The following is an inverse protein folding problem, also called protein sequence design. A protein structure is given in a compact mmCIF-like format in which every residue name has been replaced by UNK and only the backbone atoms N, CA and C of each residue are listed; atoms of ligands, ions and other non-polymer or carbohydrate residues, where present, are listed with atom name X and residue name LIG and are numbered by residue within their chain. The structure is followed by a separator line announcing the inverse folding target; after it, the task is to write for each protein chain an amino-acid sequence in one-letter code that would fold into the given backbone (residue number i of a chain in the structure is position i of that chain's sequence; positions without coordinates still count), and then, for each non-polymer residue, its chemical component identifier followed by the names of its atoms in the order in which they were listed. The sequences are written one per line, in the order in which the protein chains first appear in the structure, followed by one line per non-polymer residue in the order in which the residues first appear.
data_IF_168308318637
#
_entry.id   IF_168308318637
#
_cell.length_a   1.000
_cell.length_b   1.000
_cell.length_c   1.000
_cell.angle_alpha   90.00
_cell.angle_beta   90.00
_cell.angle_gamma   90.00
#
_symmetry.space_group_name_H-M   'P 1'
#
loop_
_entity.id
_entity.type
_entity.pdbx_description
1 polymer ?
#
# COMPACT_ATOMS: atom_id res chain seq x y z
N UNK A 1 31.09 19.09 25.28
CA UNK A 1 30.27 17.87 25.19
C UNK A 1 29.02 18.30 23.94
N UNK A 2 29.51 16.86 23.05
CA UNK A 2 28.69 16.96 21.44
C UNK A 2 27.40 17.23 21.60
N UNK A 3 26.17 17.88 21.64
CA UNK A 3 24.75 18.60 21.35
C UNK A 3 24.19 17.10 20.31
N UNK A 4 23.20 16.42 20.74
CA UNK A 4 22.93 15.21 19.76
C UNK A 4 21.44 15.27 19.65
N UNK A 5 20.81 15.14 18.10
CA UNK A 5 19.17 14.96 18.15
C UNK A 5 19.24 13.81 17.24
N UNK A 6 18.25 12.75 17.64
CA UNK A 6 17.93 11.41 17.63
C UNK A 6 16.78 11.14 16.54
N UNK A 7 17.12 10.79 15.32
CA UNK A 7 15.45 10.14 14.81
C UNK A 7 15.53 8.63 14.73
N UNK A 8 14.43 8.66 15.18
CA UNK A 8 13.90 6.89 14.82
C UNK A 8 12.35 6.75 13.71
N UNK A 9 13.06 5.92 13.15
CA UNK A 9 11.86 5.95 11.91
C UNK A 9 11.16 4.56 12.15
N UNK A 10 9.81 3.92 12.29
CA UNK A 10 9.34 2.53 11.28
C UNK A 10 8.38 2.65 10.43
N UNK A 11 8.16 1.73 9.55
CA UNK A 11 7.62 2.26 8.44
C UNK A 11 6.35 1.47 8.36
N UNK A 12 5.96 0.71 9.11
CA UNK A 12 4.67 0.50 9.43
C UNK A 12 3.77 0.45 10.82
N UNK A 13 2.50 0.86 10.88
CA UNK A 13 1.55 0.62 12.27
C UNK A 13 2.14 -0.25 13.04
N UNK A 14 2.08 -1.21 12.29
CA UNK A 14 2.24 -2.79 13.24
C UNK A 14 3.78 -3.07 14.25
N UNK A 15 4.72 -2.63 13.27
CA UNK A 15 6.03 -2.37 13.55
C UNK A 15 6.04 -0.79 14.83
N UNK A 16 5.65 -0.36 15.19
CA UNK A 16 4.95 0.32 16.51
C UNK A 16 4.92 -0.31 17.32
N UNK A 17 4.06 -1.23 17.60
CA UNK A 17 3.27 -1.98 18.50
C UNK A 17 4.66 -3.18 18.74
N UNK A 18 5.63 -3.51 17.98
CA UNK A 18 6.25 -4.73 18.28
C UNK A 18 8.09 -3.68 18.54
N UNK A 19 7.83 -3.06 19.78
CA UNK A 19 9.32 -2.31 20.48
C UNK A 19 10.21 -1.63 19.25
N UNK A 20 10.24 -1.56 18.30
CA UNK A 20 11.08 -0.91 17.27
C UNK A 20 11.81 -0.22 17.54
N UNK A 21 10.84 0.81 17.94
CA UNK A 21 11.16 2.47 18.40
C UNK A 21 12.08 2.18 19.99
N UNK A 22 11.14 2.14 20.64
CA UNK A 22 12.23 1.73 21.93
C UNK A 22 13.32 1.24 21.93
N UNK A 23 13.59 -0.05 21.43
CA UNK A 23 14.44 -0.45 20.79
C UNK A 23 16.19 0.64 20.38
N UNK A 24 15.13 1.68 18.94
CA UNK A 24 16.17 2.45 18.91
C UNK A 24 16.50 3.63 19.84
N UNK A 25 15.56 4.02 20.59
CA UNK A 25 15.92 4.52 21.47
C UNK A 25 16.81 4.29 22.71
N UNK A 26 16.88 3.17 23.07
CA UNK A 26 17.80 2.36 23.87
C UNK A 26 19.14 2.47 23.13
N UNK A 27 19.31 1.70 22.34
CA UNK A 27 20.47 1.60 21.93
C UNK A 27 21.59 3.16 21.42
N UNK A 28 20.29 4.23 20.99
CA UNK A 28 21.05 5.44 20.71
C UNK A 28 21.52 6.54 22.22
N UNK A 29 20.59 5.93 23.03
CA UNK A 29 20.87 6.85 24.03
C UNK A 29 22.08 5.99 24.76
N UNK A 30 22.68 4.73 25.05
CA UNK A 30 23.90 4.20 25.10
C UNK A 30 25.26 4.29 24.65
N UNK A 31 24.48 4.56 23.13
CA UNK A 31 25.81 5.14 22.13
C UNK A 31 25.75 6.71 22.40
N UNK A 32 25.35 7.13 22.93
CA UNK A 32 25.68 8.43 23.46
C UNK A 32 26.36 8.39 24.67
N UNK A 33 25.83 8.37 25.44
CA UNK A 33 25.99 7.73 26.92
C UNK A 33 27.97 7.56 26.56
N UNK A 34 28.26 6.54 26.07
CA UNK A 34 29.64 6.11 26.44
C UNK A 34 29.98 6.78 25.02
N UNK A 35 29.98 7.80 24.51
CA UNK A 35 30.53 8.90 23.57
C UNK A 35 30.56 9.92 24.26
N UNK A 36 30.04 10.41 25.60
CA UNK A 36 29.96 11.20 26.19
C UNK A 36 29.16 12.39 25.70
N UNK A 37 28.13 12.28 25.37
CA UNK A 37 27.49 13.00 24.39
C UNK A 37 26.31 13.68 25.25
N UNK A 38 25.50 14.36 24.70
CA UNK A 38 23.98 14.96 25.76
C UNK A 38 22.75 14.77 24.67
N UNK A 39 22.23 13.97 24.76
CA UNK A 39 20.51 13.93 23.93
C UNK A 39 19.77 15.11 24.39
N UNK A 40 19.81 15.98 23.13
CA UNK A 40 18.64 17.48 23.51
C UNK A 40 17.15 16.79 22.73
N UNK A 41 17.28 16.48 21.61
CA UNK A 41 15.88 15.93 21.29
C UNK A 41 16.16 14.68 20.82
N UNK A 42 14.72 14.27 20.47
CA UNK A 42 14.47 13.02 19.80
C UNK A 42 13.47 13.05 19.30
N UNK A 43 13.40 12.95 17.76
CA UNK A 43 12.36 12.55 16.35
C UNK A 43 11.99 11.60 16.35
N UNK A 44 10.27 11.75 16.13
CA UNK A 44 9.83 9.87 16.07
C UNK A 44 9.11 9.96 14.57
N UNK A 45 9.15 9.50 13.51
CA UNK A 45 8.48 9.21 12.44
C UNK A 45 7.38 7.74 12.45
N UNK A 46 6.10 7.94 12.83
CA UNK A 46 5.26 6.27 12.85
C UNK A 46 4.72 6.11 11.61
N UNK A 47 4.94 5.19 10.82
CA UNK A 47 4.28 4.81 9.39
C UNK A 47 4.55 5.32 8.41
N UNK A 48 6.00 6.13 8.26
CA UNK A 48 6.35 6.66 7.13
C UNK A 48 6.92 5.90 6.95
N UNK A 49 6.98 5.35 5.31
CA UNK A 49 8.04 4.55 4.61
C UNK A 49 8.85 5.56 4.01
N UNK A 50 9.97 5.40 4.57
CA UNK A 50 11.66 6.14 3.33
C UNK A 50 11.83 5.43 1.99
N UNK A 51 10.90 5.09 1.51
CA UNK A 51 11.00 4.51 0.53
C UNK A 51 9.26 5.31 -0.44
N UNK A 52 8.90 5.64 0.14
CA UNK A 52 7.87 6.19 -0.85
C UNK A 52 7.37 7.77 -0.29
N UNK A 53 8.32 8.43 0.67
CA UNK A 53 7.80 9.67 1.19
C UNK A 53 9.23 10.27 0.87
N UNK A 54 9.04 11.05 0.20
CA UNK A 54 10.35 11.65 -0.01
C UNK A 54 10.23 12.59 1.30
N UNK A 55 12.04 13.31 1.64
CA UNK A 55 12.56 13.84 2.80
C UNK A 55 11.94 15.26 2.32
N UNK A 56 11.54 16.09 1.51
CA UNK A 56 11.00 17.26 1.28
C UNK A 56 9.34 16.89 2.25
N UNK A 57 8.95 15.93 1.57
CA UNK A 57 7.51 16.07 2.73
C UNK A 57 7.32 15.17 3.93
N UNK A 58 8.53 14.89 4.60
CA UNK A 58 8.48 14.19 6.16
C UNK A 58 8.94 16.22 7.14
N UNK A 59 8.37 15.93 8.08
CA UNK A 59 8.37 17.02 8.69
C UNK A 59 9.64 17.10 9.58
N UNK A 60 9.61 15.71 10.31
CA UNK A 60 10.96 15.80 11.02
C UNK A 60 12.31 16.02 10.33
N UNK A 61 12.58 15.75 9.33
CA UNK A 61 13.33 15.94 8.24
C UNK A 61 13.39 17.44 7.96
N UNK A 62 12.22 18.21 7.85
CA UNK A 62 12.36 19.69 8.01
C UNK A 62 12.73 20.16 9.16
N UNK A 63 12.39 20.39 9.95
CA UNK A 63 12.58 20.19 11.78
C UNK A 63 13.72 20.00 11.77
N UNK A 64 14.50 19.18 11.58
CA UNK A 64 15.86 19.05 11.28
C UNK A 64 17.09 19.94 10.80
N UNK A 65 16.73 19.69 9.49
CA UNK A 65 17.20 21.11 8.70
C UNK A 65 17.33 22.50 9.43
N UNK A 66 15.60 22.74 9.85
CA UNK A 66 15.44 24.20 10.50
C UNK A 66 16.89 24.42 11.62
N UNK A 67 16.68 22.90 12.45
CA UNK A 67 17.33 23.11 13.78
C UNK A 67 18.92 23.35 13.57
N UNK A 68 19.41 22.65 12.77
CA UNK A 68 20.78 22.47 12.06
C UNK A 68 21.22 23.96 11.67
N UNK A 69 20.46 24.54 10.72
CA UNK A 69 20.62 26.13 10.28
C UNK A 69 21.01 26.67 11.05
N UNK A 70 20.06 27.11 12.94
CA UNK A 70 20.25 26.96 14.02
C UNK A 70 21.86 27.24 14.76
N UNK A 71 21.95 25.98 13.81
CA UNK A 71 22.95 24.98 14.89
C UNK A 71 23.21 24.74 16.17
N UNK A 72 21.72 24.26 16.23
CA UNK A 72 21.22 24.15 17.86
C UNK A 72 21.99 22.99 18.24
N UNK A 73 22.28 21.80 17.20
CA UNK A 73 22.87 20.24 17.72
C UNK A 73 24.48 20.43 16.98
N UNK A 74 25.31 19.39 17.28
CA UNK A 74 26.49 19.10 16.74
C UNK A 74 26.31 17.79 15.81
N UNK A 75 25.35 16.90 16.23
CA UNK A 75 25.49 15.52 15.54
C UNK A 75 24.19 14.52 15.06
N UNK A 76 23.61 14.39 14.37
CA UNK A 76 22.18 13.52 14.11
C UNK A 76 22.89 11.94 14.18
N UNK A 77 22.48 11.82 15.07
CA UNK A 77 21.99 10.48 15.56
C UNK A 77 20.96 9.33 15.00
N UNK A 78 21.52 8.22 14.42
CA UNK A 78 20.51 7.15 14.15
C UNK A 78 20.93 5.43 14.53
N UNK A 79 19.58 4.87 14.16
CA UNK A 79 20.39 3.83 14.56
C UNK A 79 20.93 3.08 13.26
N UNK A 80 20.37 3.32 12.44
CA UNK A 80 20.79 2.84 11.07
C UNK A 80 20.16 4.26 10.08
N UNK A 81 21.31 4.53 9.12
CA UNK A 81 21.05 5.19 7.95
C UNK A 81 19.87 4.95 7.29
N UNK A 82 19.29 3.64 6.72
CA UNK A 82 18.24 3.71 6.82
C UNK A 82 16.87 4.35 6.88
N UNK A 83 17.09 4.97 8.28
CA UNK A 83 16.01 5.87 9.24
C UNK A 83 16.03 7.08 8.20
N UNK A 84 17.22 7.71 8.21
CA UNK A 84 17.18 9.25 7.53
C UNK A 84 16.60 9.12 6.43
N UNK A 85 16.51 7.50 5.21
CA UNK A 85 15.46 7.51 4.00
C UNK A 85 16.14 6.40 3.14
N UNK A 86 15.33 5.91 1.80
CA UNK A 86 15.79 4.46 1.56
C UNK A 86 15.81 5.29 0.24
N UNK A 87 15.41 6.52 -0.68
CA UNK A 87 15.39 6.65 -1.96
C UNK A 87 16.98 7.36 -2.11
N UNK A 88 17.56 6.36 -3.16
CA UNK A 88 18.92 6.43 -3.46
C UNK A 88 19.13 7.74 -4.22
N UNK A 89 18.51 8.26 -4.61
CA UNK A 89 18.94 9.69 -5.58
C UNK A 89 18.43 10.95 -4.64
N UNK A 90 17.96 10.33 -3.45
CA UNK A 90 17.36 11.80 -2.76
C UNK A 90 18.27 11.73 -1.59
N UNK A 91 18.21 10.53 -0.71
CA UNK A 91 18.56 10.60 1.03
C UNK A 91 20.12 10.95 1.07
N UNK A 92 21.37 10.09 -0.17
CA UNK A 92 22.77 10.87 0.05
C UNK A 92 22.70 12.44 -0.04
N UNK A 93 22.18 12.98 -0.26
CA UNK A 93 22.08 14.27 -0.60
C UNK A 93 21.09 15.20 0.41
N UNK A 94 20.27 14.55 1.42
CA UNK A 94 19.82 15.02 2.68
C UNK A 94 21.34 14.92 3.44
N UNK A 95 22.03 13.52 3.77
CA UNK A 95 22.96 13.53 4.25
C UNK A 95 23.85 14.59 3.88
N UNK A 96 24.43 14.54 3.10
CA UNK A 96 25.66 14.89 2.43
C UNK A 96 24.94 16.60 2.80
N UNK A 97 23.98 17.10 2.64
CA UNK A 97 23.27 18.39 3.24
C UNK A 97 23.65 18.77 4.42
N UNK A 98 23.42 17.87 5.69
CA UNK A 98 23.65 18.02 7.17
C UNK A 98 25.32 18.07 7.31
N UNK A 99 26.16 17.29 6.47
CA UNK A 99 27.51 17.40 7.08
C UNK A 99 27.98 18.89 6.09
N UNK A 100 27.30 19.52 5.42
CA UNK A 100 27.71 20.83 4.95
C UNK A 100 27.28 21.68 5.68
N UNK A 101 26.12 21.41 6.37
CA UNK A 101 25.74 22.80 7.27
C UNK A 101 26.90 22.25 8.57
N UNK A 102 27.81 21.40 8.76
CA UNK A 102 28.52 21.09 10.19
C UNK A 102 28.21 20.16 11.12
N UNK A 103 27.17 19.68 10.82
CA UNK A 103 26.56 18.83 11.34
C UNK A 103 26.98 17.36 11.32
N UNK A 104 27.42 16.71 12.24
CA UNK A 104 28.24 15.34 12.06
C UNK A 104 27.04 14.14 11.92
N UNK A 105 27.19 13.26 11.14
CA UNK A 105 26.14 12.13 10.72
C UNK A 105 26.23 10.88 11.66
N UNK A 106 25.79 9.97 12.69
CA UNK A 106 26.11 9.49 13.07
C UNK A 106 24.96 7.76 12.72
N UNK A 107 25.84 6.83 12.82
CA UNK A 107 24.79 5.62 13.02
C UNK A 107 25.45 4.67 14.12
N UNK A 108 24.39 3.95 15.21
CA UNK A 108 24.69 3.14 15.88
C UNK A 108 25.81 2.27 15.69
N UNK A 109 24.77 1.24 13.93
CA UNK A 109 25.20 0.32 13.92
C UNK A 109 26.59 0.49 12.67
N UNK A 110 26.60 2.24 12.19
CA UNK A 110 27.43 2.02 11.04
C UNK A 110 28.76 2.47 11.16
N UNK A 111 28.70 3.22 12.20
CA UNK A 111 29.40 4.25 12.84
C UNK A 111 29.47 6.15 12.04
N UNK A 112 30.70 6.79 12.11
CA UNK A 112 29.98 8.07 11.06
C UNK A 112 30.11 7.83 9.62
N UNK A 113 29.19 8.92 9.40
CA UNK A 113 29.00 9.20 7.64
C UNK A 113 29.95 10.21 7.91
N UNK A 114 30.99 9.69 7.05
CA UNK A 114 32.06 11.09 6.34
C UNK A 114 31.80 11.38 4.85
N UNK A 115 32.32 13.16 4.51
CA UNK A 115 32.19 12.98 2.70
C UNK A 115 33.50 14.32 2.37
N UNK A 116 34.68 13.39 3.53
CA UNK A 116 35.97 14.79 3.27
C UNK A 116 36.49 14.53 1.75
N UNK A 117 36.23 13.20 1.42
CA UNK A 117 37.05 13.49 -0.29
C UNK A 117 35.86 12.82 -1.14
N UNK A 118 36.74 12.29 -2.25
CA UNK A 118 35.48 11.48 -3.09
C UNK A 118 35.32 11.03 -3.01
N UNK A 119 36.04 9.64 -2.61
CA UNK A 119 36.36 8.47 -2.13
C UNK A 119 35.10 7.90 -1.30
N UNK A 120 34.83 8.96 0.39
CA UNK A 120 33.81 8.72 0.58
C UNK A 120 32.25 8.90 0.23
N UNK A 121 32.39 10.22 -0.61
CA UNK A 121 31.11 10.40 -1.28
C UNK A 121 30.52 9.42 -2.27
N UNK A 122 32.13 8.48 -2.83
CA UNK A 122 31.04 7.33 -3.71
C UNK A 122 30.66 6.18 -3.13
N UNK A 123 31.63 6.35 -1.67
CA UNK A 123 31.07 5.03 -1.05
C UNK A 123 29.71 4.99 -0.53
N UNK A 124 29.64 6.39 -0.34
CA UNK A 124 28.28 6.77 0.57
C UNK A 124 26.98 6.18 -0.04
N UNK A 125 27.31 6.92 -1.76
CA UNK A 125 26.03 6.81 -2.58
C UNK A 125 26.12 5.59 -3.32
N UNK A 126 27.44 4.38 -3.05
CA UNK A 126 26.91 2.93 -2.94
C UNK A 126 26.53 1.95 -2.18
N UNK A 127 26.84 2.77 -0.79
CA UNK A 127 25.58 1.58 0.04
C UNK A 127 24.33 1.92 -0.27
N UNK A 128 24.39 3.79 -0.52
CA UNK A 128 22.49 3.64 -0.38
C UNK A 128 21.75 2.84 -1.47
N UNK A 129 22.45 3.24 -2.66
CA UNK A 129 22.28 2.33 -3.74
C UNK A 129 21.99 0.94 -3.63
N UNK A 130 22.95 0.39 -2.66
CA UNK A 130 22.85 -1.23 -2.55
C UNK A 130 21.23 -1.31 -1.53
N UNK A 131 21.33 -0.73 -0.92
CA UNK A 131 19.62 -1.21 0.27
C UNK A 131 19.11 -0.66 -0.72
N UNK A 132 18.75 0.16 -1.76
CA UNK A 132 17.87 0.34 -2.11
C UNK A 132 17.26 -0.81 -3.37
N UNK A 133 18.31 -1.10 -3.65
CA UNK A 133 18.61 -2.36 -4.41
C UNK A 133 18.37 -3.99 -3.88
N UNK A 134 18.56 -3.56 -3.00
CA UNK A 134 17.77 -4.92 -2.15
C UNK A 134 16.41 -5.15 -2.02
N UNK A 135 15.47 -4.16 -1.47
CA UNK A 135 14.30 -3.99 -1.18
C UNK A 135 13.53 -3.99 -2.72
N UNK A 136 14.40 -3.30 -4.13
CA UNK A 136 13.55 -3.38 -5.53
C UNK A 136 13.61 -5.25 -5.62
N UNK A 137 14.89 -5.96 -5.76
CA UNK A 137 14.87 -7.19 -5.80
C UNK A 137 13.75 -8.12 -5.13
N UNK A 138 14.08 -7.76 -3.70
CA UNK A 138 12.73 -8.50 -2.99
C UNK A 138 11.63 -8.53 -3.59
N UNK A 139 10.61 -7.11 -3.63
CA UNK A 139 9.54 -6.78 -4.13
C UNK A 139 9.50 -7.46 -5.97
N UNK A 140 10.75 -7.41 -6.38
CA UNK A 140 10.29 -8.48 -8.05
C UNK A 140 10.52 -9.84 -7.47
N UNK A 141 11.01 -10.22 -6.84
CA UNK A 141 10.91 -12.09 -6.09
C UNK A 141 9.21 -12.02 -5.68
N UNK A 142 8.90 -11.15 -4.74
CA UNK A 142 7.54 -11.33 -4.19
C UNK A 142 6.56 -11.48 -5.62
N UNK A 143 6.80 -10.49 -6.30
CA UNK A 143 6.18 -10.18 -7.19
C UNK A 143 6.39 -11.32 -8.83
N UNK A 144 7.16 -11.79 -8.78
CA UNK A 144 7.09 -13.01 -9.69
C UNK A 144 6.84 -14.43 -8.94
N UNK A 145 6.92 -14.41 -7.89
CA UNK A 145 6.31 -15.68 -6.89
C UNK A 145 4.40 -15.62 -7.21
N UNK A 146 4.03 -14.44 -6.85
CA UNK A 146 2.92 -14.03 -7.28
C UNK A 146 2.15 -14.50 -8.48
N UNK A 147 2.82 -14.02 -9.26
CA UNK A 147 2.60 -14.29 -10.72
C UNK A 147 2.52 -16.32 -11.17
N UNK A 148 3.57 -16.54 -10.10
CA UNK A 148 3.69 -18.17 -10.83
C UNK A 148 2.46 -18.90 -9.87
N UNK A 149 2.46 -18.20 -8.40
CA UNK A 149 1.43 -18.92 -7.97
C UNK A 149 -0.37 -18.69 -8.77
N UNK A 150 -0.31 -17.21 -9.10
CA UNK A 150 -1.88 -17.45 -10.05
C UNK A 150 -1.58 -18.01 -11.25
N UNK A 151 -0.59 -18.63 -12.12
CA UNK A 151 -0.49 -19.49 -12.95
C UNK A 151 -0.58 -20.71 -12.96
N UNK A 152 -0.41 -20.64 -11.55
CA UNK A 152 -0.37 -22.62 -10.97
C UNK A 152 -2.20 -22.84 -10.66
N UNK A 153 -3.02 -21.50 -10.27
CA UNK A 153 -4.36 -21.41 -10.05
C UNK A 153 -4.82 -21.70 -8.49
N UNK A 154 -3.04 -20.77 -8.11
CA UNK A 154 -3.44 -20.90 -6.82
C UNK A 154 -3.81 -19.82 -6.00
N UNK A 155 -4.49 -19.66 -4.93
CA UNK A 155 -4.42 -18.67 -4.13
C UNK A 155 -3.55 -17.44 -3.70
N UNK A 156 -3.67 -16.65 -3.80
CA UNK A 156 -2.38 -15.41 -3.71
C UNK A 156 -2.42 -15.23 -2.21
N UNK A 157 -3.61 -15.29 -1.87
CA UNK A 157 -3.73 -14.81 -0.75
C UNK A 157 -4.78 -13.14 0.20
N UNK A 158 -5.16 -12.58 0.58
CA UNK A 158 -5.68 -12.16 1.14
C UNK A 158 -7.30 -12.06 1.79
N UNK A 159 -8.29 -11.21 1.61
CA UNK A 159 -9.52 -11.26 1.87
C UNK A 159 -10.40 -12.41 0.74
N UNK A 160 -10.71 -13.30 1.12
CA UNK A 160 -11.97 -13.89 0.30
C UNK A 160 -12.61 -13.00 -0.65
N UNK A 161 -13.31 -12.84 -1.82
CA UNK A 161 -13.99 -11.46 -2.67
C UNK A 161 -15.20 -12.56 -2.16
N UNK A 162 -16.29 -11.47 -2.13
CA UNK A 162 -17.61 -11.84 -1.90
C UNK A 162 -18.61 -13.01 -3.21
N UNK A 163 -18.63 -13.85 -1.99
CA UNK A 163 -19.45 -15.10 -2.72
C UNK A 163 -18.76 -16.16 -2.74
N UNK A 164 -16.94 -16.17 -1.90
CA UNK A 164 -16.16 -17.16 -1.61
C UNK A 164 -16.02 -17.00 -0.32
N UNK A 165 -15.29 -18.73 0.22
CA UNK A 165 -14.72 -18.41 1.45
C UNK A 165 -13.26 -18.97 1.31
N UNK A 166 -12.54 -18.45 2.86
CA UNK A 166 -11.40 -18.70 2.42
C UNK A 166 -11.52 -20.94 3.24
N UNK A 167 -11.02 -21.56 2.76
CA UNK A 167 -10.51 -22.76 3.14
C UNK A 167 -8.60 -23.50 3.31
N UNK A 168 -8.42 -24.04 4.23
CA UNK A 168 -7.30 -24.80 4.32
C UNK A 168 -7.05 -25.02 3.05
N UNK A 169 -6.00 -25.17 2.43
CA UNK A 169 -5.41 -26.11 1.17
C UNK A 169 -4.69 -27.03 1.13
N UNK A 170 -4.13 -27.84 2.54
CA UNK A 170 -3.83 -28.98 2.75
C UNK A 170 -2.21 -28.78 2.61
N UNK A 171 -1.87 -27.62 1.91
CA UNK A 171 -0.60 -27.48 2.14
C UNK A 171 -0.08 -26.54 3.04
N UNK A 172 1.17 -27.16 3.44
CA UNK A 172 2.57 -26.27 4.27
C UNK A 172 3.60 -25.49 3.57
N UNK A 173 3.63 -24.09 4.55
CA UNK A 173 4.30 -23.68 3.79
C UNK A 173 5.99 -23.95 4.96
N UNK A 174 6.98 -23.24 4.20
CA UNK A 174 8.36 -23.59 4.99
C UNK A 174 8.52 -23.22 6.50
N UNK A 175 7.89 -22.37 7.12
CA UNK A 175 7.08 -21.86 8.03
C UNK A 175 6.71 -22.74 9.06
N UNK A 176 5.89 -24.00 8.57
CA UNK A 176 5.02 -24.72 8.95
C UNK A 176 3.82 -24.09 9.44
N UNK A 177 3.73 -23.40 8.89
CA UNK A 177 2.05 -22.64 8.54
C UNK A 177 1.33 -23.36 7.51
N UNK A 178 -0.10 -23.98 7.73
CA UNK A 178 -0.81 -24.36 6.36
C UNK A 178 -1.37 -22.88 5.67
N UNK A 179 -1.47 -23.52 4.51
CA UNK A 179 -1.67 -22.23 3.33
C UNK A 179 -3.09 -22.50 3.80
N UNK A 180 -3.70 -21.14 2.74
CA UNK A 180 -5.14 -21.04 2.50
C UNK A 180 -5.83 -21.06 0.87
N UNK A 181 -6.53 -21.27 0.75
CA UNK A 181 -7.05 -21.58 -1.02
C UNK A 181 -8.73 -20.77 -0.39
N UNK A 182 -9.36 -20.91 -1.42
CA UNK A 182 -10.89 -20.36 -1.44
C UNK A 182 -11.69 -21.72 -2.30
N UNK A 183 -13.03 -21.56 -2.11
CA UNK A 183 -13.70 -21.88 -2.59
C UNK A 183 -14.94 -21.10 -2.77
N UNK A 184 -16.34 -21.37 -3.17
CA UNK A 184 -17.45 -20.95 -3.47
C UNK A 184 -18.08 -21.30 -2.19
N UNK A 185 -18.61 -20.06 -1.79
CA UNK A 185 -19.56 -19.72 -0.63
C UNK A 185 -20.80 -19.88 -0.89
N UNK A 186 -21.46 -21.54 -0.74
CA UNK A 186 -23.14 -21.78 -0.84
C UNK A 186 -23.93 -20.37 -0.66
N UNK A 187 -23.62 -19.68 0.63
CA UNK A 187 -24.72 -18.93 0.90
C UNK A 187 -24.29 -17.81 -0.07
N UNK A 188 -23.67 -16.69 -0.26
CA UNK A 188 -23.40 -15.98 -0.97
C UNK A 188 -23.77 -15.77 -2.55
N UNK A 189 -23.28 -17.28 -3.09
CA UNK A 189 -22.91 -17.27 -4.47
C UNK A 189 -24.39 -17.09 -5.07
N UNK A 190 -25.45 -17.69 -4.14
CA UNK A 190 -26.73 -17.11 -4.98
C UNK A 190 -26.62 -15.58 -5.45
N UNK A 191 -26.46 -14.88 -3.98
CA UNK A 191 -26.26 -13.52 -4.44
C UNK A 191 -25.45 -12.74 -5.33
N UNK A 192 -24.57 -13.33 -5.67
CA UNK A 192 -23.95 -12.92 -7.27
C UNK A 192 -24.40 -13.34 -8.18
N UNK A 193 -25.14 -14.23 -8.66
CA UNK A 193 -25.74 -14.85 -9.43
C UNK A 193 -26.65 -13.55 -9.76
N UNK A 194 -27.74 -13.56 -8.48
CA UNK A 194 -28.60 -12.32 -8.60
C UNK A 194 -28.29 -11.24 -9.31
N UNK A 195 -26.98 -10.77 -9.16
CA UNK A 195 -25.97 -9.44 -9.37
C UNK A 195 -26.07 -9.74 -10.67
N UNK A 196 -25.74 -10.16 -11.31
CA UNK A 196 -25.43 -10.30 -12.59
C UNK A 196 -26.58 -10.71 -13.63
N UNK A 197 -27.65 -11.35 -12.74
CA UNK A 197 -29.04 -11.33 -13.39
C UNK A 197 -29.35 -9.86 -13.69
N UNK A 198 -29.69 -8.87 -11.98
CA UNK A 198 -30.07 -7.66 -12.21
C UNK A 198 -29.36 -6.78 -13.24
N UNK A 199 -28.07 -7.48 -13.56
CA UNK A 199 -27.52 -6.14 -14.67
C UNK A 199 -28.44 -6.41 -16.05
N UNK A 200 -27.78 -7.64 -16.32
CA UNK A 200 -28.27 -8.42 -17.75
C UNK A 200 -29.43 -8.39 -17.94
N UNK A 201 -30.37 -8.53 -16.89
CA UNK A 201 -32.23 -8.94 -17.56
C UNK A 201 -32.21 -7.64 -17.13
N UNK A 202 -32.39 -7.31 -16.38
CA UNK A 202 -33.48 -6.08 -15.32
C UNK A 202 -32.99 -5.19 -16.03
N UNK A 203 -31.44 -4.65 -16.39
CA UNK A 203 -30.85 -3.06 -16.59
C UNK A 203 -30.72 -2.50 -15.37
N UNK A 204 -30.65 -3.07 -14.41
CA UNK A 204 -30.05 -2.41 -12.86
C UNK A 204 -28.53 -1.35 -12.33
N UNK A 205 -28.76 -0.21 -12.38
CA UNK A 205 -27.24 0.27 -11.62
C UNK A 205 -27.13 0.15 -10.45
N UNK A 206 -25.45 0.01 -10.53
CA UNK A 206 -25.21 -0.35 -9.28
C UNK A 206 -25.50 0.53 -7.90
N UNK A 207 -26.24 1.86 -8.27
CA UNK A 207 -27.00 2.09 -6.70
C UNK A 207 -28.30 1.03 -6.60
N UNK A 208 -29.06 1.28 -7.70
CA UNK A 208 -30.47 0.67 -7.50
C UNK A 208 -29.98 -1.06 -6.98
N UNK A 209 -28.89 -1.91 -7.48
CA UNK A 209 -29.06 -3.38 -6.88
C UNK A 209 -28.24 -2.88 -5.32
N UNK A 210 -27.40 -2.21 -4.51
CA UNK A 210 -26.99 -2.25 -3.75
C UNK A 210 -28.27 -1.46 -2.52
N UNK A 211 -29.09 -0.79 -3.09
CA UNK A 211 -30.36 -0.27 -2.46
C UNK A 211 -31.20 -2.19 -2.64
N UNK A 212 -31.22 -2.67 -3.44
CA UNK A 212 -32.32 -3.67 -3.71
C UNK A 212 -32.05 -4.54 -2.40
N UNK A 213 -29.90 -4.79 -2.41
CA UNK A 213 -29.85 -5.87 -1.72
C UNK A 213 -30.28 -5.04 0.04
N UNK A 214 -29.73 -3.92 -0.10
CA UNK A 214 -29.67 -3.35 1.61
C UNK A 214 -31.31 -3.56 2.22
N UNK A 215 -32.42 -3.57 0.88
CA UNK A 215 -33.95 -3.13 1.84
C UNK A 215 -34.49 -4.92 1.73
N UNK A 216 -33.32 -5.86 1.25
CA UNK A 216 -33.48 -7.24 1.62
C UNK A 216 -33.13 -8.00 2.68
N UNK A 217 -32.25 -7.05 3.37
CA UNK A 217 -31.51 -7.54 4.35
C UNK A 217 -29.86 -7.69 3.91
N UNK A 218 -29.76 -8.22 3.00
CA UNK A 218 -28.37 -9.05 2.12
C UNK A 218 -27.45 -7.81 2.79
N UNK A 219 -26.35 -8.29 3.38
CA UNK A 219 -25.43 -8.12 3.86
C UNK A 219 -23.72 -8.40 2.90
N UNK A 220 -22.68 -7.70 3.10
CA UNK A 220 -21.09 -7.90 3.13
C UNK A 220 -20.84 -9.19 3.84
N UNK A 221 -19.65 -9.63 3.60
CA UNK A 221 -19.14 -10.62 4.59
C UNK A 221 -18.44 -9.66 6.23
N UNK A 222 -18.35 -8.60 6.16
CA UNK A 222 -18.01 -7.51 6.96
C UNK A 222 -19.29 -7.30 7.93
N UNK A 223 -20.73 -8.14 7.68
CA UNK A 223 -21.89 -7.71 8.12
C UNK A 223 -22.11 -6.21 7.56
N UNK A 224 -21.67 -5.59 6.65
CA UNK A 224 -22.27 -4.06 6.32
C UNK A 224 -23.17 -3.99 5.31
N UNK A 225 -23.48 -3.11 4.87
CA UNK A 225 -24.48 -2.74 3.68
C UNK A 225 -23.66 -2.63 2.43
N UNK A 226 -24.40 -3.07 1.64
CA UNK A 226 -23.80 -2.88 -0.13
C UNK A 226 -23.50 -1.03 -0.30
N UNK A 227 -22.57 -0.96 -0.90
CA UNK A 227 -22.35 0.09 -1.37
C UNK A 227 -22.32 -0.31 -3.12
N UNK A 228 -22.43 1.07 -3.82
CA UNK A 228 -22.39 1.08 -5.17
C UNK A 228 -20.73 0.38 -5.95
N UNK A 229 -20.14 0.91 -4.95
CA UNK A 229 -18.69 0.65 -5.70
C UNK A 229 -18.45 -0.96 -5.45
N UNK A 230 -18.60 -1.70 -4.30
CA UNK A 230 -18.92 -2.86 -3.73
C UNK A 230 -19.61 -3.58 -4.90
N UNK A 231 -20.61 -3.13 -5.02
CA UNK A 231 -21.32 -3.92 -6.60
C UNK A 231 -20.37 -4.09 -7.50
N UNK A 232 -19.76 -2.54 -8.37
CA UNK A 232 -18.88 -2.66 -9.46
C UNK A 232 -17.71 -3.60 -9.23
N UNK A 233 -17.48 -3.42 -8.14
CA UNK A 233 -16.33 -4.87 -7.67
C UNK A 233 -16.47 -5.79 -7.87
N UNK A 234 -18.17 -6.52 -7.48
CA UNK A 234 -18.14 -7.86 -8.02
C UNK A 234 -18.43 -7.73 -9.42
N UNK A 235 -19.27 -6.93 -10.17
CA UNK A 235 -19.40 -6.77 -11.85
C UNK A 235 -18.17 -7.07 -12.13
N UNK A 236 -17.02 -6.47 -11.91
CA UNK A 236 -15.59 -6.51 -12.55
C UNK A 236 -14.66 -7.13 -12.29
N UNK A 237 -15.36 -8.66 -11.33
CA UNK A 237 -14.30 -9.02 -10.89
C UNK A 237 -14.53 -10.59 -11.62
N UNK A 238 -13.03 -10.87 -12.64
CA UNK A 238 -13.56 -12.59 -13.54
C UNK A 238 -13.42 -13.60 -12.40
N UNK A 239 -13.14 -13.31 -11.34
CA UNK A 239 -12.92 -14.80 -10.57
C UNK A 239 -14.29 -15.31 -10.55
N UNK A 240 -15.29 -14.93 -10.79
CA UNK A 240 -16.44 -15.39 -10.95
C UNK A 240 -16.88 -15.98 -12.52
N UNK A 241 -16.14 -16.28 -13.05
CA UNK A 241 -16.02 -16.68 -14.62
C UNK A 241 -15.21 -17.68 -14.22
N UNK A 242 -14.55 -17.97 -13.28
CA UNK A 242 -13.58 -19.21 -12.54
C UNK A 242 -11.63 -18.67 -13.67
N UNK A 243 -11.57 -17.53 -13.46
CA UNK A 243 -9.98 -16.62 -13.82
C UNK A 243 -9.94 -15.49 -12.23
N UNK A 244 -8.57 -16.07 -11.95
CA UNK A 244 -7.75 -15.50 -10.94
C UNK A 244 -6.95 -14.77 -11.38
N UNK A 245 -6.94 -13.33 -11.26
CA UNK A 245 -6.33 -12.14 -11.57
C UNK A 245 -5.62 -11.15 -10.35
N UNK A 246 -3.96 -11.57 -10.66
CA UNK A 246 -3.07 -11.33 -9.71
C UNK A 246 -2.14 -10.48 -10.51
N UNK A 247 -1.68 -9.09 -9.86
CA UNK A 247 -0.48 -8.36 -10.60
C UNK A 247 -0.60 -8.01 -12.06
N UNK A 248 -1.87 -8.20 -12.67
CA UNK A 248 -1.74 -8.31 -14.66
C UNK A 248 -1.94 -9.38 -14.80
N UNK A 249 -1.35 -10.37 -13.81
CA UNK A 249 -1.65 -11.82 -14.77
C UNK A 249 -3.46 -12.92 -14.46
N UNK A 250 -3.15 -13.46 -15.68
CA UNK A 250 -4.22 -14.20 -15.17
C UNK A 250 -4.30 -15.47 -15.67
N UNK A 251 -5.20 -16.55 -14.58
CA UNK A 251 -4.65 -17.94 -14.51
C UNK A 251 -5.43 -18.76 -15.16
N UNK A 252 -4.54 -19.97 -15.66
CA UNK A 252 -5.72 -20.90 -16.21
C UNK A 252 -7.22 -21.26 -15.65
N UNK A 253 -8.44 -21.29 -16.32
CA UNK A 253 -9.31 -21.62 -16.21
C UNK A 253 -9.63 -22.44 -14.72
N UNK A 254 -10.16 -22.25 -14.15
CA UNK A 254 -10.45 -22.89 -12.73
C UNK A 254 -11.87 -23.24 -12.65
N UNK A 255 -12.49 -24.53 -12.96
CA UNK A 255 -14.10 -24.75 -12.98
C UNK A 255 -14.66 -24.80 -11.57
N UNK A 256 -13.65 -25.24 -10.35
CA UNK A 256 -14.16 -25.46 -8.86
C UNK A 256 -14.78 -23.62 -8.46
N UNK A 257 -14.08 -22.82 -9.19
CA UNK A 257 -14.65 -21.41 -8.74
C UNK A 257 -15.11 -20.57 -9.76
N UNK A 258 -15.95 -21.46 -10.67
CA UNK A 258 -17.39 -20.87 -11.59
C UNK A 258 -18.03 -20.75 -10.75
N UNK A 259 -19.13 -19.16 -10.41
CA UNK A 259 -20.13 -19.08 -10.34
C UNK A 259 -21.14 -18.72 -11.20
N UNK A 260 -20.37 -17.72 -12.44
CA UNK A 260 -21.06 -17.33 -13.59
C UNK A 260 -20.57 -17.85 -14.75
N UNK A 261 -21.39 -18.10 -15.97
CA UNK A 261 -20.71 -18.12 -16.77
C UNK A 261 -20.58 -16.87 -17.55
N UNK A 262 -19.45 -17.08 -18.23
CA UNK A 262 -18.17 -16.50 -19.55
C UNK A 262 -19.48 -15.54 -20.05
N UNK A 263 -20.36 -16.15 -20.74
CA UNK A 263 -21.01 -14.95 -21.64
C UNK A 263 -21.59 -14.27 -21.09
N UNK A 264 -22.61 -15.00 -19.66
CA UNK A 264 -23.58 -13.75 -18.79
C UNK A 264 -22.08 -12.44 -18.70
N UNK A 265 -21.13 -12.61 -18.34
CA UNK A 265 -20.02 -11.87 -17.40
C UNK A 265 -19.93 -10.93 -18.60
N UNK A 266 -19.35 -11.27 -20.05
CA UNK A 266 -19.36 -10.50 -20.88
C UNK A 266 -20.31 -9.15 -21.56
N UNK A 267 -21.55 -10.02 -21.20
CA UNK A 267 -22.70 -9.04 -21.44
C UNK A 267 -23.15 -8.02 -20.11
N UNK A 268 -22.34 -8.54 -18.66
CA UNK A 268 -22.42 -7.48 -17.85
C UNK A 268 -21.45 -6.35 -18.25
N UNK A 269 -20.35 -6.96 -18.79
CA UNK A 269 -18.94 -5.95 -19.16
C UNK A 269 -19.48 -4.68 -20.06
N UNK A 270 -19.84 -4.92 -21.17
CA UNK A 270 -20.28 -4.67 -22.55
C UNK A 270 -21.54 -3.61 -21.56
N UNK A 271 -22.26 -3.84 -21.12
CA UNK A 271 -23.53 -2.75 -20.30
C UNK A 271 -22.85 -1.73 -19.56
N UNK A 272 -22.15 -2.25 -18.61
CA UNK A 272 -21.22 -1.32 -17.48
C UNK A 272 -19.74 -0.58 -18.62
N UNK A 273 -19.79 -0.85 -20.03
CA UNK A 273 -18.80 0.01 -20.95
C UNK A 273 -19.78 0.86 -21.60
N UNK A 274 -20.59 0.53 -21.98
CA UNK A 274 -21.88 1.52 -22.55
C UNK A 274 -21.96 2.64 -21.71
N UNK A 275 -22.17 2.28 -20.22
CA UNK A 275 -22.44 3.06 -19.73
C UNK A 275 -21.44 4.09 -18.89
N UNK A 276 -20.26 3.74 -18.94
CA UNK A 276 -19.03 4.43 -18.94
C UNK A 276 -19.06 5.45 -20.16
N UNK A 277 -18.88 5.11 -21.27
CA UNK A 277 -18.88 5.80 -22.50
C UNK A 277 -19.92 6.99 -22.95
N UNK A 278 -21.09 6.64 -22.58
CA UNK A 278 -22.09 8.06 -21.78
C UNK A 278 -22.09 9.20 -20.96
N UNK A 279 -20.67 8.33 -20.16
CA UNK A 279 -20.73 9.46 -19.00
C UNK A 279 -19.17 10.12 -19.16
N UNK A 280 -18.35 9.64 -20.50
CA UNK A 280 -17.54 10.62 -21.34
C UNK A 280 -17.80 11.77 -21.76
N UNK A 281 -18.97 11.30 -23.04
CA UNK A 281 -19.54 12.11 -23.73
C UNK A 281 -19.87 13.50 -22.69
N UNK A 282 -20.88 13.12 -22.12
CA UNK A 282 -21.16 14.07 -20.51
C UNK A 282 -20.70 15.02 -19.75
N UNK A 283 -19.55 14.46 -19.71
CA UNK A 283 -17.84 15.17 -18.99
C UNK A 283 -17.87 16.43 -19.53
N UNK A 284 -17.89 16.62 -20.89
CA UNK A 284 -17.83 18.32 -21.47
C UNK A 284 -19.08 19.06 -21.12
N UNK A 285 -20.13 18.66 -20.56
CA UNK A 285 -21.25 19.43 -20.39
C UNK A 285 -20.68 19.82 -18.38
N UNK A 286 -20.32 20.99 -18.29
CA UNK A 286 -20.14 21.55 -16.80
C UNK A 286 -21.48 21.68 -16.35
N UNK A 287 -21.77 20.85 -15.43
CA UNK A 287 -23.10 20.49 -14.66
C UNK A 287 -22.80 22.30 -13.52
N UNK A 288 -22.95 23.33 -13.87
CA UNK A 288 -23.41 24.69 -13.13
C UNK A 288 -24.70 24.64 -12.50
N UNK A 289 -24.16 24.38 -11.80
CA UNK A 289 -25.62 25.04 -10.45
C UNK A 289 -26.43 23.20 -10.65
N UNK A 290 -26.94 22.83 -9.11
CA UNK A 290 -27.84 22.53 -8.82
C UNK A 290 -29.30 23.97 -9.15
N UNK A 291 -29.82 23.72 -9.92
CA UNK A 291 -31.00 24.62 -10.39
C UNK A 291 -31.95 24.15 -9.30
N UNK A 292 -32.85 25.26 -8.61
CA UNK A 292 -34.06 25.02 -8.12
C UNK A 292 -35.50 24.90 -9.08
N UNK A 293 -34.99 24.66 -10.51
CA UNK A 293 -36.43 24.23 -11.16
C UNK A 293 -36.18 22.82 -11.55
N UNK A 294 -37.29 22.52 -11.75
CA UNK A 294 -37.97 21.11 -12.49
C UNK A 294 -37.31 20.67 -13.51
N UNK A 295 -37.22 21.95 -14.24
CA UNK A 295 -36.26 21.74 -16.29
C UNK A 295 -34.91 21.56 -15.91
N UNK A 296 -34.22 21.81 -14.80
CA UNK A 296 -32.50 22.21 -15.05
C UNK A 296 -31.70 21.43 -15.27
N UNK A 297 -31.35 21.11 -16.87
CA UNK A 297 -30.54 20.01 -17.19
C UNK A 297 -31.22 19.05 -18.07
N UNK A 298 -32.83 19.31 -18.94
CA UNK A 298 -33.64 18.58 -19.55
C UNK A 298 -34.00 19.21 -20.96
N UNK A 299 -33.75 20.34 -21.07
CA UNK A 299 -34.12 21.43 -22.05
C UNK A 299 -32.59 21.73 -22.63
N UNK A 300 -32.17 21.07 -24.18
CA UNK A 300 -31.36 21.41 -24.91
C UNK A 300 -31.74 22.10 -26.46
#
# INVERSE_FOLDING_TARGET
MKRVYCLYRVSTKGQVDKDDIPMQKTSCREFAERNGWTILKEFQEKGVSGFKVSASDRDAIQDLKAAAEKKEFDVLLVFMFDRIGRIDDETPFVVEWFIKHGIEVWSVNEGEQRMDNHVDKLMNYIRFWQANGESQKTSARVKTRLNQMTLDGKFTGGVAPFGYKLIKSGEINKKGKELMDIAIDDDEAPIVKKIFEMTVKEGYGSYRMADYLNSHGIKTHNNSKFQCNTVNRILKNKLYCGYMISGGVESPYIERLQIIDENVFEQAQYILNQRSNKNEEKKQIARTTKGSTLLSGNIY
#
